data_IF_798607011633
#
_entry.id   IF_798607011633
#
_cell.length_a   1.000
_cell.length_b   1.000
_cell.length_c   1.000
_cell.angle_alpha   90.00
_cell.angle_beta   90.00
_cell.angle_gamma   90.00
#
_symmetry.space_group_name_H-M   'P 1'
#
loop_
_entity.id
_entity.type
_entity.pdbx_description
1 polymer ?
#
# COMPACT_ATOMS: atom_id res chain seq x y z
N UNK A 1 -10.88 3.42 0.50
CA UNK A 1 -10.39 4.55 0.25
C UNK A 1 -8.72 3.86 0.52
N UNK A 2 -7.60 3.82 -0.55
CA UNK A 2 -6.61 4.29 -0.76
C UNK A 2 -5.29 5.18 0.04
N UNK A 3 -4.95 4.68 1.43
CA UNK A 3 -3.98 5.65 2.53
C UNK A 3 -2.44 5.08 1.94
N UNK A 4 -1.09 5.89 1.91
CA UNK A 4 -0.55 5.60 2.33
C UNK A 4 0.37 6.19 2.97
N UNK A 5 0.89 5.78 4.24
CA UNK A 5 1.98 6.31 5.22
C UNK A 5 2.98 6.39 4.97
N UNK A 6 3.58 7.29 5.48
CA UNK A 6 5.39 7.39 5.18
C UNK A 6 5.36 7.86 6.25
N UNK A 7 6.42 7.02 6.78
CA UNK A 7 7.78 7.43 8.02
C UNK A 7 9.08 6.94 7.41
N UNK A 8 9.80 8.43 7.06
CA UNK A 8 10.92 8.28 6.43
C UNK A 8 11.88 7.01 7.19
N UNK A 9 12.53 5.95 6.54
CA UNK A 9 12.46 5.77 4.78
C UNK A 9 11.67 5.09 4.65
N UNK A 10 10.63 4.57 4.96
CA UNK A 10 9.96 3.65 4.47
C UNK A 10 8.47 4.24 4.21
N UNK A 11 7.81 3.86 3.07
CA UNK A 11 6.63 3.84 2.99
C UNK A 11 5.67 2.59 2.80
N UNK A 12 4.07 3.20 3.14
CA UNK A 12 3.19 1.76 3.27
C UNK A 12 1.79 2.15 2.70
N UNK A 13 2.02 1.30 2.21
CA UNK A 13 0.26 0.58 0.79
C UNK A 13 -0.72 0.29 2.08
N UNK A 14 -1.81 0.82 2.68
CA UNK A 14 -2.71 0.18 3.51
C UNK A 14 -4.60 0.93 2.55
N UNK A 15 -4.80 -0.54 2.47
CA UNK A 15 -6.08 0.04 2.63
C UNK A 15 -7.49 -0.36 3.91
N UNK A 16 -8.33 0.59 3.62
CA UNK A 16 -9.28 0.89 4.63
C UNK A 16 -10.51 0.22 4.15
N UNK A 17 -10.69 -0.71 5.23
CA UNK A 17 -11.96 -1.42 4.92
C UNK A 17 -12.88 -1.61 6.53
N UNK A 18 -14.38 -0.49 6.39
CA UNK A 18 -15.05 -0.43 7.36
C UNK A 18 -14.21 0.20 8.56
N UNK A 19 -13.27 -1.48 9.49
CA UNK A 19 -12.82 -0.86 10.91
C UNK A 19 -11.57 -1.72 10.86
N UNK A 20 -10.84 -2.14 9.66
CA UNK A 20 -9.34 -2.66 9.65
C UNK A 20 -8.70 -1.74 8.43
N UNK A 21 -7.65 -1.78 9.10
CA UNK A 21 -6.51 -1.31 7.98
C UNK A 21 -5.77 -2.68 7.48
N UNK A 22 -5.32 -2.80 6.47
CA UNK A 22 -4.75 -3.84 5.63
C UNK A 22 -3.56 -3.42 5.05
N UNK A 23 -2.77 -3.73 5.76
CA UNK A 23 -1.23 -3.20 5.16
C UNK A 23 -0.41 -4.17 3.98
N UNK A 24 -0.94 -3.55 2.98
CA UNK A 24 -0.87 -4.51 1.42
C UNK A 24 1.04 -4.55 1.24
N UNK A 25 1.39 -3.60 1.25
CA UNK A 25 3.28 -3.65 1.18
C UNK A 25 3.81 -2.34 1.30
N UNK A 26 5.22 -2.72 1.77
CA UNK A 26 6.07 -2.12 2.20
C UNK A 26 6.87 -1.49 1.78
N UNK A 27 7.72 -0.57 1.25
CA UNK A 27 8.96 -0.30 0.65
C UNK A 27 9.83 0.48 1.12
N UNK A 28 10.62 0.90 1.12
CA UNK A 28 11.95 2.06 1.09
C UNK A 28 11.62 3.08 0.11
N UNK A 29 11.48 4.21 0.32
CA UNK A 29 11.37 5.84 -0.28
C UNK A 29 12.97 5.92 -0.64
N UNK A 30 12.92 6.01 -2.23
CA UNK A 30 14.02 5.70 -3.14
C UNK A 30 13.57 7.55 -3.46
N UNK A 31 12.22 7.58 -3.49
CA UNK A 31 12.29 8.74 -4.30
C UNK A 31 11.16 9.53 -3.92
N UNK A 32 10.60 11.27 -3.87
CA UNK A 32 9.94 11.55 -3.25
C UNK A 32 8.10 11.67 -3.60
N UNK A 33 8.05 10.66 -4.51
CA UNK A 33 6.98 9.95 -5.33
C UNK A 33 6.38 8.66 -5.30
N UNK A 34 5.56 8.10 -4.92
CA UNK A 34 5.61 6.78 -5.00
C UNK A 34 5.60 6.92 -7.04
N UNK A 35 6.50 5.08 -6.57
CA UNK A 35 6.31 4.78 -7.63
C UNK A 35 5.60 4.06 -8.33
N UNK A 36 5.17 3.82 -9.75
CA UNK A 36 3.66 3.28 -9.96
C UNK A 36 3.61 1.88 -9.72
N UNK A 37 5.13 1.16 -10.40
CA UNK A 37 4.96 -0.13 -9.55
C UNK A 37 4.70 -0.94 -8.43
N UNK A 38 4.86 0.37 -7.13
CA UNK A 38 4.57 0.35 -5.89
C UNK A 38 3.16 0.03 -5.52
N UNK A 39 2.19 0.86 -6.31
CA UNK A 39 1.18 1.24 -6.30
C UNK A 39 0.30 0.03 -6.90
N UNK A 40 0.75 -0.57 -8.53
CA UNK A 40 0.03 -1.43 -9.04
C UNK A 40 0.30 -3.03 -7.81
N UNK A 41 1.58 -3.81 -7.22
CA UNK A 41 1.78 -4.29 -6.32
C UNK A 41 0.40 -4.41 -5.70
N UNK A 42 0.30 -3.37 -5.22
CA UNK A 42 -0.36 -2.91 -3.99
C UNK A 42 -2.20 -3.09 -4.16
N UNK A 43 -2.34 -2.96 -5.28
CA UNK A 43 -3.57 -3.49 -6.21
C UNK A 43 -3.64 -4.81 -6.15
N UNK A 44 -2.53 -5.41 -7.11
CA UNK A 44 -2.88 -6.64 -7.12
C UNK A 44 -3.02 -7.28 -5.69
N UNK A 45 -2.28 -7.20 -4.86
CA UNK A 45 -2.67 -7.72 -3.36
C UNK A 45 -4.04 -7.52 -3.03
N UNK A 46 -4.25 -6.74 -3.19
CA UNK A 46 -6.03 -6.17 -2.88
C UNK A 46 -6.77 -6.83 -3.14
N UNK A 47 -6.75 -7.23 -4.56
CA UNK A 47 -7.66 -8.01 -5.67
C UNK A 47 -7.44 -9.72 -5.22
N UNK A 48 -6.34 -10.44 -4.90
CA UNK A 48 -5.87 -11.53 -4.45
C UNK A 48 -7.04 -11.63 -2.86
N UNK A 49 -6.92 -10.54 -1.80
CA UNK A 49 -7.50 -10.86 -0.57
C UNK A 49 -9.43 -10.57 -0.66
N UNK A 50 -9.36 -9.81 -1.83
CA UNK A 50 -11.33 -10.05 -1.86
C UNK A 50 -11.81 -11.50 -2.83
N UNK A 51 -10.92 -12.32 -3.00
CA UNK A 51 -11.45 -14.17 -3.39
C UNK A 51 -11.42 -14.61 -2.46
N UNK A 52 -10.78 -14.32 -0.58
CA UNK A 52 -11.13 -15.13 0.38
C UNK A 52 -12.16 -14.68 1.40
#
# INVERSE_FOLDING_TARGET
MYHYLTSNPYHQADFFNKNTIILLHGFIKKTQKIPEKHIDLAKTRLNSIEHI
#
